data_IF_855427784857
#
_entry.id   IF_855427784857
#
_cell.length_a   1.000
_cell.length_b   1.000
_cell.length_c   1.000
_cell.angle_alpha   90.00
_cell.angle_beta   90.00
_cell.angle_gamma   90.00
#
_symmetry.space_group_name_H-M   'P 1'
#
loop_
_entity.id
_entity.type
_entity.pdbx_description
1 polymer ?
#
# COMPACT_ATOMS: atom_id res chain seq x y z
N UNK A 1 10.29 -30.02 9.14
CA UNK A 1 10.67 -28.68 8.39
C UNK A 1 9.74 -27.28 8.89
N UNK A 2 9.69 -26.77 10.18
CA UNK A 2 8.78 -25.98 11.08
C UNK A 2 8.46 -24.89 10.53
N UNK A 3 7.25 -24.59 10.10
CA UNK A 3 6.64 -22.96 9.80
C UNK A 3 7.11 -21.81 10.47
N UNK A 4 8.41 -21.66 11.31
CA UNK A 4 8.92 -20.79 11.13
C UNK A 4 9.82 -19.71 10.31
N UNK A 5 10.23 -21.20 8.89
CA UNK A 5 11.05 -20.20 8.06
C UNK A 5 11.07 -19.07 7.32
N UNK A 6 9.56 -18.15 7.01
CA UNK A 6 9.06 -17.47 6.18
C UNK A 6 8.19 -16.15 7.25
N UNK A 7 9.12 -16.05 8.78
CA UNK A 7 8.49 -14.89 9.66
C UNK A 7 9.48 -14.35 10.50
N UNK A 8 9.97 -12.85 10.55
CA UNK A 8 10.50 -12.66 11.27
C UNK A 8 10.17 -12.86 12.35
N UNK A 9 8.76 -12.63 13.13
CA UNK A 9 9.01 -13.30 14.29
C UNK A 9 7.28 -13.52 14.11
N UNK A 10 6.56 -13.96 15.58
CA UNK A 10 5.26 -14.35 15.89
C UNK A 10 4.42 -13.22 15.32
N UNK A 11 4.36 -12.50 15.88
CA UNK A 11 3.89 -11.13 15.81
C UNK A 11 3.44 -10.72 14.11
N UNK A 12 4.95 -10.83 13.29
CA UNK A 12 4.58 -10.82 11.89
C UNK A 12 3.43 -11.51 11.58
N UNK A 13 3.64 -13.29 11.60
CA UNK A 13 2.78 -14.38 11.41
C UNK A 13 1.36 -13.71 11.25
N UNK A 14 1.06 -13.27 12.95
CA UNK A 14 -0.39 -13.22 13.60
C UNK A 14 -1.02 -11.92 12.90
N UNK A 15 0.03 -10.86 12.41
CA UNK A 15 -0.51 -9.62 11.81
C UNK A 15 -0.61 -9.48 9.93
N UNK A 16 -0.46 -10.95 9.39
CA UNK A 16 -0.05 -10.88 7.97
C UNK A 16 1.13 -10.18 7.63
N UNK A 17 2.22 -9.43 8.28
CA UNK A 17 3.03 -8.47 7.90
C UNK A 17 4.04 -9.02 7.23
N UNK A 18 4.19 -10.08 6.36
CA UNK A 18 5.05 -10.83 5.46
C UNK A 18 6.24 -10.36 4.78
N UNK A 19 5.73 -9.19 3.94
CA UNK A 19 7.27 -8.62 3.62
C UNK A 19 6.67 -7.29 3.07
N UNK A 20 7.96 -6.31 4.07
CA UNK A 20 7.74 -4.59 3.65
C UNK A 20 8.49 -4.36 2.16
N UNK A 21 7.82 -5.42 1.28
CA UNK A 21 8.78 -5.49 -0.19
C UNK A 21 7.73 -5.38 -1.26
N UNK A 22 7.57 -4.64 -2.64
CA UNK A 22 6.65 -4.51 -3.13
C UNK A 22 7.34 -5.74 -3.96
N UNK A 23 6.65 -6.32 -4.40
CA UNK A 23 6.75 -8.28 -5.06
C UNK A 23 7.30 -7.30 -6.12
N UNK A 24 8.71 -8.19 -6.48
CA UNK A 24 9.59 -7.73 -8.37
C UNK A 24 8.96 -7.77 -9.38
N UNK A 25 7.92 -8.74 -9.21
CA UNK A 25 7.15 -8.50 -10.69
C UNK A 25 5.99 -7.48 -10.43
N UNK A 26 5.77 -6.84 -9.92
CA UNK A 26 5.05 -5.88 -9.68
C UNK A 26 5.66 -4.52 -9.68
N UNK A 27 7.19 -4.66 -8.98
CA UNK A 27 8.06 -3.23 -9.42
C UNK A 27 8.89 -2.97 -10.59
N UNK A 28 8.75 -4.54 -11.32
CA UNK A 28 9.11 -4.46 -12.86
C UNK A 28 7.86 -4.17 -13.95
N UNK A 29 6.71 -4.38 -13.60
CA UNK A 29 5.99 -3.75 -14.48
C UNK A 29 5.12 -2.43 -13.83
N UNK A 30 5.95 -1.73 -12.96
CA UNK A 30 5.77 -0.46 -13.04
C UNK A 30 6.70 -0.08 -13.94
N UNK A 31 8.07 -0.36 -13.73
CA UNK A 31 9.28 0.80 -14.55
C UNK A 31 8.61 -0.10 -15.89
N UNK A 32 8.53 -1.08 -16.16
CA UNK A 32 8.60 -0.95 -17.73
C UNK A 32 6.91 -0.81 -18.48
N UNK A 33 6.29 -0.33 -17.63
CA UNK A 33 5.11 0.78 -17.61
C UNK A 33 4.90 2.12 -18.37
N UNK A 34 4.65 2.47 -19.08
CA UNK A 34 4.94 3.92 -20.02
C UNK A 34 3.18 5.39 -19.63
N UNK A 35 2.44 4.44 -18.70
CA UNK A 35 0.82 4.92 -18.22
C UNK A 35 1.19 6.27 -17.70
N UNK A 36 -0.02 6.79 -17.45
CA UNK A 36 -0.03 7.92 -16.68
C UNK A 36 0.33 7.67 -15.12
N UNK A 37 1.47 8.26 -14.78
CA UNK A 37 1.95 7.92 -13.34
C UNK A 37 1.53 7.66 -12.31
N UNK A 38 0.60 8.41 -12.43
CA UNK A 38 -1.04 8.47 -11.02
C UNK A 38 -1.52 7.22 -11.45
N UNK A 39 -1.99 6.59 -12.51
CA UNK A 39 -2.54 5.46 -13.10
C UNK A 39 -2.05 4.29 -12.80
N UNK A 40 -0.35 4.48 -12.74
CA UNK A 40 0.21 3.49 -12.15
C UNK A 40 0.57 3.23 -10.71
N UNK A 41 0.55 4.39 -10.19
CA UNK A 41 1.15 4.21 -9.01
C UNK A 41 -0.48 3.45 -8.18
N UNK A 42 -1.21 4.02 -8.34
CA UNK A 42 -3.10 3.22 -7.75
C UNK A 42 -2.76 2.00 -8.06
N UNK A 43 -1.95 1.20 -9.27
CA UNK A 43 -2.22 -0.13 -9.55
C UNK A 43 -0.87 -0.50 -8.48
N UNK A 44 0.51 -0.24 -8.95
CA UNK A 44 1.22 -0.89 -7.66
C UNK A 44 0.98 -0.50 -6.50
N UNK A 45 0.01 0.33 -5.49
CA UNK A 45 0.04 0.19 -4.70
C UNK A 45 -1.10 -0.53 -4.12
N UNK A 46 -2.29 -0.95 -5.09
CA UNK A 46 -3.22 -2.08 -5.06
C UNK A 46 -2.93 -3.39 -5.09
N UNK A 47 -1.52 -3.68 -5.81
CA UNK A 47 -1.29 -5.15 -5.90
C UNK A 47 0.27 -5.11 -4.70
N UNK A 48 0.19 -4.01 -3.93
CA UNK A 48 1.54 -4.57 -2.78
C UNK A 48 0.63 -3.97 -1.63
N UNK A 49 -0.20 -4.18 -1.59
CA UNK A 49 -1.14 -3.87 0.07
C UNK A 49 -1.66 -4.70 0.04
N UNK A 50 -2.45 -5.82 1.00
CA UNK A 50 -3.06 -6.59 1.72
C UNK A 50 -4.55 -5.61 1.69
N UNK A 51 -5.46 -6.56 1.13
CA UNK A 51 -7.04 -6.16 1.29
C UNK A 51 -7.58 -5.67 2.45
N UNK A 52 -8.99 -5.03 2.58
CA UNK A 52 -9.24 -3.78 3.70
C UNK A 52 -10.13 -4.92 4.70
N UNK A 53 -10.30 -6.44 4.34
CA UNK A 53 -10.63 -7.62 4.82
C UNK A 53 -9.42 -7.87 6.09
N UNK A 54 -7.72 -7.91 5.28
CA UNK A 54 -7.00 -8.17 6.25
C UNK A 54 -6.77 -7.00 7.14
N UNK A 55 -6.92 -5.49 7.03
CA UNK A 55 -6.33 -4.43 7.43
C UNK A 55 -7.82 -4.28 8.65
N UNK A 56 -9.31 -4.37 8.30
CA UNK A 56 -9.91 -4.61 9.28
C UNK A 56 -9.21 -5.87 10.50
N UNK A 57 -9.14 -6.89 10.08
CA UNK A 57 -8.53 -7.84 11.00
C UNK A 57 -6.96 -7.77 11.61
N UNK A 58 -6.18 -6.86 11.18
CA UNK A 58 -5.11 -5.96 11.59
C UNK A 58 -5.17 -5.13 12.61
N UNK A 59 -6.73 -4.30 12.64
CA UNK A 59 -7.31 -3.33 13.32
C UNK A 59 -7.62 -3.72 14.83
N UNK A 60 -8.45 -5.10 14.37
CA UNK A 60 -8.75 -6.05 15.09
C UNK A 60 -7.54 -5.94 16.96
N UNK A 61 -6.70 -7.18 15.57
CA UNK A 61 -5.52 -7.55 16.78
C UNK A 61 -4.62 -6.54 17.39
N UNK A 62 -4.73 -5.44 16.54
CA UNK A 62 -3.72 -3.90 17.79
C UNK A 62 -4.70 -3.73 19.02
N UNK A 63 -6.34 -3.69 18.64
CA UNK A 63 -6.72 -3.29 19.73
C UNK A 63 -6.72 -3.98 21.08
N UNK A 64 -6.70 -5.81 20.80
CA UNK A 64 -6.07 -6.65 22.01
C UNK A 64 -4.88 -6.92 22.01
N UNK A 65 -3.95 -5.89 21.10
CA UNK A 65 -2.45 -6.18 21.65
C UNK A 65 -1.70 -4.97 21.44
N UNK A 66 -2.27 -3.98 21.96
CA UNK A 66 -1.49 -2.70 21.63
C UNK A 66 0.03 -2.64 21.50
N UNK A 67 0.54 -3.19 22.76
CA UNK A 67 1.87 -3.53 22.06
C UNK A 67 2.47 -3.71 21.11
N UNK A 68 2.19 -4.38 20.00
CA UNK A 68 2.53 -4.58 18.63
C UNK A 68 2.05 -3.03 17.61
N UNK A 69 1.80 -2.08 17.93
CA UNK A 69 1.56 -0.39 17.53
C UNK A 69 3.26 -0.08 17.11
N UNK A 70 3.92 -0.10 17.59
CA UNK A 70 5.12 0.29 16.84
C UNK A 70 5.81 -0.25 16.12
N UNK A 71 5.55 -1.37 16.23
CA UNK A 71 5.99 -2.54 14.78
C UNK A 71 5.21 -2.28 13.40
N UNK A 72 3.86 -2.27 13.77
CA UNK A 72 3.04 -1.78 12.86
C UNK A 72 3.76 -0.89 11.90
N UNK A 73 3.57 0.33 12.71
CA UNK A 73 4.22 1.93 12.26
C UNK A 73 5.71 1.61 11.68
N UNK A 74 6.56 0.94 12.06
CA UNK A 74 7.63 0.73 11.60
C UNK A 74 7.31 0.02 10.51
N UNK A 75 6.41 -1.09 9.71
CA UNK A 75 6.46 -1.86 8.79
C UNK A 75 5.48 -0.76 7.66
N UNK A 76 4.43 0.18 8.41
CA UNK A 76 4.31 0.66 7.33
C UNK A 76 5.14 2.11 6.40
N UNK A 77 6.43 2.39 7.65
CA UNK A 77 7.05 3.53 7.32
C UNK A 77 8.12 2.88 5.98
N UNK A 78 8.67 1.47 6.14
CA UNK A 78 9.05 0.79 5.18
C UNK A 78 8.92 0.64 4.16
N UNK A 79 7.46 -0.28 4.14
CA UNK A 79 6.39 -0.25 2.85
C UNK A 79 6.47 1.21 2.64
N UNK A 80 6.75 2.31 3.08
CA UNK A 80 6.29 3.61 2.21
C UNK A 80 7.71 3.65 1.40
N UNK A 81 8.71 3.78 2.45
CA UNK A 81 9.87 3.74 1.62
C UNK A 81 10.35 2.60 0.36
N UNK A 82 9.66 2.01 0.24
CA UNK A 82 9.77 0.48 -0.54
C UNK A 82 8.86 1.10 -2.09
N UNK A 83 8.24 1.43 -1.88
CA UNK A 83 7.19 2.39 -2.66
C UNK A 83 7.87 3.09 -3.22
N UNK A 84 8.46 4.18 -2.68
CA UNK A 84 9.42 5.33 -3.22
C UNK A 84 10.54 4.90 -4.04
N UNK A 85 11.67 3.75 -3.45
CA UNK A 85 12.09 3.37 -4.28
C UNK A 85 11.79 3.12 -6.12
N UNK A 86 10.94 2.33 -5.51
CA UNK A 86 10.48 1.48 -7.00
C UNK A 86 9.72 2.86 -7.85
N UNK A 87 9.02 4.09 -7.25
CA UNK A 87 8.23 5.08 -8.09
C UNK A 87 9.99 5.82 -8.58
N UNK A 88 10.91 6.33 -8.01
CA UNK A 88 11.87 6.65 -8.13
C UNK A 88 12.52 6.33 -9.24
N UNK A 89 11.99 5.44 -10.01
CA UNK A 89 12.66 4.53 -10.98
C UNK A 89 11.77 5.28 -12.57
N UNK A 90 10.68 5.86 -12.64
CA UNK A 90 10.45 6.31 -13.41
C UNK A 90 10.12 8.20 -13.16
N UNK A 91 10.90 8.56 -12.21
CA UNK A 91 10.15 10.18 -11.96
C UNK A 91 11.50 10.72 -11.24
N UNK A 92 11.43 11.89 -11.09
CA UNK A 92 12.46 12.66 -9.56
C UNK A 92 11.48 12.41 -8.24
N UNK A 93 12.69 12.27 -7.41
CA UNK A 93 12.32 11.93 -6.32
C UNK A 93 11.33 13.16 -5.23
N UNK A 94 10.78 13.83 -5.61
CA UNK A 94 9.64 14.88 -5.26
C UNK A 94 8.72 14.52 -5.82
N UNK A 95 8.47 14.64 -7.02
CA UNK A 95 7.52 14.00 -8.12
C UNK A 95 7.10 12.24 -7.23
N UNK A 96 8.30 11.87 -7.09
CA UNK A 96 7.52 10.28 -6.53
C UNK A 96 7.11 10.03 -5.09
N UNK A 97 7.21 11.17 -4.24
CA UNK A 97 6.89 11.65 -2.61
C UNK A 97 5.44 11.80 -2.80
N UNK A 98 5.55 12.93 -4.09
CA UNK A 98 4.21 13.62 -4.11
C UNK A 98 3.10 12.63 -4.53
N UNK A 99 3.59 11.59 -5.16
CA UNK A 99 2.80 11.00 -5.96
C UNK A 99 2.09 9.82 -5.02
N UNK A 100 3.09 9.27 -4.52
CA UNK A 100 3.09 7.80 -3.22
C UNK A 100 2.23 9.27 -2.11
N UNK A 101 2.26 9.82 -2.10
CA UNK A 101 1.49 10.83 -0.73
C UNK A 101 0.12 10.70 -0.95
N UNK A 102 0.27 11.17 -2.21
CA UNK A 102 -1.49 11.05 -2.42
C UNK A 102 -2.22 9.99 -2.97
N UNK A 103 -1.73 9.20 -3.28
CA UNK A 103 -1.99 7.31 -3.73
C UNK A 103 -2.42 7.09 -2.14
N UNK A 104 -1.76 7.15 -1.25
CA UNK A 104 -1.71 6.95 0.02
C UNK A 104 -2.31 7.50 1.35
N UNK A 105 -2.72 8.64 0.71
CA UNK A 105 -4.23 9.27 1.58
C UNK A 105 -5.50 8.64 0.42
N UNK A 106 -5.78 8.66 -0.49
CA UNK A 106 -6.48 7.91 -1.30
C UNK A 106 -6.84 6.73 -0.85
N UNK A 107 -5.93 5.72 -0.69
CA UNK A 107 -6.30 4.35 -0.03
C UNK A 107 -6.91 4.29 1.33
N UNK A 108 -6.26 5.53 2.47
CA UNK A 108 -7.01 5.93 3.17
C UNK A 108 -8.50 6.16 3.75
N UNK A 109 -8.61 7.19 2.48
CA UNK A 109 -10.00 7.16 2.04
C UNK A 109 -11.30 6.11 2.30
N UNK A 110 -10.05 5.39 0.86
CA UNK A 110 -11.41 3.82 0.51
C UNK A 110 -11.43 3.15 1.52
N UNK A 111 -10.81 2.94 2.60
CA UNK A 111 -10.50 1.89 3.58
C UNK A 111 -11.62 2.25 4.66
N UNK A 112 -11.72 3.61 4.85
CA UNK A 112 -13.23 4.05 5.57
C UNK A 112 -14.48 4.22 4.45
N UNK A 113 -14.54 4.16 2.90
CA UNK A 113 -15.67 4.49 2.82
C UNK A 113 -16.37 3.38 1.78
N UNK A 114 -15.28 1.87 1.88
CA UNK A 114 -15.68 0.91 0.74
C UNK A 114 -14.94 -0.50 1.34
N UNK A 115 -15.68 -1.61 1.37
CA UNK A 115 -15.19 -2.98 1.33
C UNK A 115 -14.36 -3.55 -0.06
N UNK A 116 -13.65 -3.37 -0.57
CA UNK A 116 -13.25 -4.06 -1.85
C UNK A 116 -12.42 -5.42 -1.85
N UNK A 117 -13.01 -6.55 -2.66
CA UNK A 117 -12.90 -7.72 -2.91
C UNK A 117 -11.79 -8.30 -3.91
N UNK A 118 -11.11 -7.28 -4.41
CA UNK A 118 -9.91 -7.84 -5.23
C UNK A 118 -9.25 -6.39 -5.12
N UNK A 119 -7.33 -6.80 -5.69
CA UNK A 119 -7.08 -5.88 -6.13
C UNK A 119 -7.26 -4.72 -7.31
N UNK A 120 -7.92 -5.40 -8.35
CA UNK A 120 -8.33 -4.63 -9.59
C UNK A 120 -9.45 -3.68 -9.02
N UNK A 121 -10.42 -4.26 -8.55
CA UNK A 121 -11.28 -3.19 -7.66
C UNK A 121 -10.39 -2.02 -6.90
N UNK A 122 -9.43 -2.69 -5.91
CA UNK A 122 -8.90 -1.29 -5.17
C UNK A 122 -8.60 -0.47 -5.93
N UNK A 123 -7.89 -1.00 -7.42
CA UNK A 123 -6.94 0.26 -8.22
C UNK A 123 -7.67 1.03 -8.59
N UNK A 124 -8.78 0.70 -8.68
CA UNK A 124 -10.16 1.49 -9.71
C UNK A 124 -10.50 2.38 -8.53
N UNK A 125 -11.34 1.75 -7.71
CA UNK A 125 -11.49 3.03 -6.53
C UNK A 125 -10.12 3.98 -6.28
N UNK A 126 -8.47 3.86 -6.02
CA UNK A 126 -7.75 4.46 -5.70
C UNK A 126 -8.01 5.64 -6.85
N UNK A 127 -7.90 5.12 -8.28
CA UNK A 127 -8.24 6.13 -9.25
C UNK A 127 -8.96 6.88 -9.10
N UNK A 128 -10.40 6.35 -9.05
CA UNK A 128 -11.66 7.66 -8.62
C UNK A 128 -11.26 8.47 -7.78
N UNK A 129 -10.76 7.96 -6.24
CA UNK A 129 -10.43 8.78 -5.49
C UNK A 129 -9.83 10.32 -5.62
N UNK A 130 -8.52 9.46 -6.38
CA UNK A 130 -7.52 10.70 -6.49
C UNK A 130 -7.92 11.87 -7.65
N UNK A 131 -9.07 11.11 -8.12
CA UNK A 131 -9.78 12.25 -9.19
C UNK A 131 -10.66 13.14 -8.76
N UNK A 132 -11.12 12.46 -7.78
CA UNK A 132 -12.12 13.56 -6.67
C UNK A 132 -11.18 14.30 -5.93
N UNK A 133 -10.04 13.82 -5.45
CA UNK A 133 -9.17 14.84 -4.75
C UNK A 133 -8.30 15.98 -6.03
N UNK A 134 -7.73 15.43 -6.95
CA UNK A 134 -7.46 16.38 -7.89
C UNK A 134 -8.96 17.39 -8.16
N UNK A 135 -9.64 16.88 -8.72
CA UNK A 135 -11.06 18.19 -8.93
C UNK A 135 -11.23 19.66 -7.62
N UNK A 136 -11.65 18.89 -6.19
CA UNK A 136 -11.63 19.66 -5.17
C UNK A 136 -10.23 20.69 -5.04
N UNK A 137 -9.22 20.34 -5.33
CA UNK A 137 -8.05 21.58 -5.52
C UNK A 137 -8.08 22.41 -6.81
N UNK A 138 -8.83 22.32 -7.40
CA UNK A 138 -8.95 22.81 -8.99
C UNK A 138 -10.61 23.66 -8.93
N UNK A 139 -11.40 23.48 -7.72
CA UNK A 139 -12.92 23.97 -7.70
C UNK A 139 -12.45 25.38 -7.20
#
# INVERSE_FOLDING_TARGET
RTFFNYFTSKAHAALGLDTVVTPDRVAEAFRDGSGRLVDDVCTLVARSVPLPSDRSRTKELLVHRPEMTPMVMRWMAESRQAMLAVVTTRTDEQTARTVVTLVMSALSEVAHRDTVSSTVELGDRLRAVVAEMAALATA
#
